data_IF_889304940614
#
_entry.id   IF_889304940614
#
_cell.length_a   1.000
_cell.length_b   1.000
_cell.length_c   1.000
_cell.angle_alpha   90.00
_cell.angle_beta   90.00
_cell.angle_gamma   90.00
#
_symmetry.space_group_name_H-M   'P 1'
#
loop_
_entity.id
_entity.type
_entity.pdbx_description
1 polymer ?
#
# COMPACT_ATOMS: atom_id res chain seq x y z
N UNK A 1 -37.43 -42.50 -17.78
CA UNK A 1 -36.84 -41.72 -16.40
C UNK A 1 -35.15 -41.97 -15.48
N UNK A 2 -35.03 -41.68 -16.86
CA UNK A 2 -33.11 -41.87 -16.85
C UNK A 2 -32.49 -40.18 -16.80
N UNK A 3 -32.91 -38.73 -16.93
CA UNK A 3 -32.49 -37.67 -17.50
C UNK A 3 -32.61 -36.56 -16.74
N UNK A 4 -32.93 -36.92 -15.09
CA UNK A 4 -33.09 -35.41 -14.14
C UNK A 4 -31.90 -35.94 -12.93
N UNK A 5 -31.53 -36.18 -13.32
CA UNK A 5 -30.91 -36.96 -11.90
C UNK A 5 -29.02 -36.70 -12.46
N UNK A 6 -28.67 -36.26 -13.45
CA UNK A 6 -27.45 -35.48 -13.95
C UNK A 6 -27.00 -34.60 -14.09
N UNK A 7 -28.09 -33.60 -13.42
CA UNK A 7 -28.54 -32.12 -13.16
C UNK A 7 -27.73 -31.45 -11.95
N UNK A 8 -27.93 -32.16 -11.17
CA UNK A 8 -28.11 -31.65 -9.72
C UNK A 8 -26.68 -31.80 -8.85
N UNK A 9 -25.72 -33.17 -9.46
CA UNK A 9 -24.46 -33.66 -9.41
C UNK A 9 -23.05 -32.24 -9.74
N UNK A 10 -23.83 -31.48 -10.75
CA UNK A 10 -22.76 -30.04 -11.22
C UNK A 10 -22.74 -29.03 -10.47
N UNK A 11 -23.78 -28.73 -9.46
CA UNK A 11 -23.58 -27.48 -8.82
C UNK A 11 -22.93 -27.21 -7.52
N UNK A 12 -22.46 -28.41 -7.07
CA UNK A 12 -21.99 -28.60 -5.77
C UNK A 12 -20.49 -27.83 -5.70
N UNK A 13 -19.93 -27.74 -6.79
CA UNK A 13 -18.18 -27.78 -6.75
C UNK A 13 -17.96 -25.91 -6.96
N UNK A 14 -19.31 -24.86 -5.87
CA UNK A 14 -17.81 -23.75 -6.13
C UNK A 14 -18.13 -23.36 -4.76
N UNK A 15 -17.13 -24.04 -4.02
CA UNK A 15 -16.17 -23.68 -2.82
C UNK A 15 -15.13 -23.39 -2.75
N UNK A 16 -14.78 -22.57 -2.66
CA UNK A 16 -13.27 -21.92 -1.94
C UNK A 16 -12.29 -21.50 -3.57
N UNK A 17 -12.20 -20.49 -4.26
CA UNK A 17 -11.01 -19.75 -4.79
C UNK A 17 -10.48 -19.49 -3.35
N UNK A 18 -9.62 -20.59 -2.87
CA UNK A 18 -8.50 -20.12 -2.27
C UNK A 18 -7.51 -18.87 -2.95
N UNK A 19 -7.52 -17.60 -2.68
CA UNK A 19 -6.53 -16.43 -3.32
C UNK A 19 -5.52 -16.90 -3.24
N UNK A 20 -5.07 -18.23 -4.18
CA UNK A 20 -3.52 -18.23 -4.19
C UNK A 20 -2.89 -17.05 -4.34
N UNK A 21 -2.93 -16.19 -3.46
CA UNK A 21 -2.24 -14.77 -3.90
C UNK A 21 -0.95 -14.98 -4.51
N UNK A 22 -0.23 -15.51 -5.14
CA UNK A 22 0.76 -15.74 -5.72
C UNK A 22 2.04 -15.47 -5.20
N UNK A 23 3.17 -15.87 -4.48
CA UNK A 23 3.86 -14.95 -3.99
C UNK A 23 4.98 -14.26 -4.80
N UNK A 24 4.84 -12.77 -5.10
CA UNK A 24 5.15 -11.93 -5.96
C UNK A 24 6.68 -12.18 -6.17
N UNK A 25 6.78 -12.98 -6.96
CA UNK A 25 9.02 -12.90 -7.42
C UNK A 25 9.41 -12.14 -8.16
N UNK A 26 8.74 -11.11 -8.63
CA UNK A 26 9.18 -9.82 -9.08
C UNK A 26 10.43 -9.05 -8.56
N UNK A 27 9.84 -9.20 -6.91
CA UNK A 27 10.51 -8.29 -6.43
C UNK A 27 10.24 -7.00 -6.71
N UNK A 28 9.60 -6.49 -7.79
CA UNK A 28 9.29 -4.99 -8.30
C UNK A 28 9.10 -3.97 -7.09
N UNK A 29 9.05 -4.25 -6.27
CA UNK A 29 9.44 -2.80 -4.87
C UNK A 29 10.86 -2.65 -4.80
N UNK A 30 11.80 -3.26 -4.85
CA UNK A 30 13.29 -3.04 -4.75
C UNK A 30 13.79 -1.73 -5.67
N UNK A 31 12.38 -1.36 -6.46
CA UNK A 31 12.75 -0.42 -7.73
C UNK A 31 12.68 0.91 -7.30
N UNK A 32 11.49 0.82 -5.99
CA UNK A 32 10.88 2.15 -5.17
C UNK A 32 12.05 2.73 -4.45
N UNK A 33 12.21 3.88 -4.55
CA UNK A 33 13.16 4.40 -3.69
C UNK A 33 12.69 4.32 -2.01
N UNK A 34 13.95 4.35 -1.33
CA UNK A 34 13.80 3.94 0.31
C UNK A 34 12.72 5.44 0.99
N UNK A 35 11.90 5.01 2.00
CA UNK A 35 11.53 5.61 2.98
C UNK A 35 12.55 6.67 3.69
N UNK A 36 12.66 8.01 3.93
CA UNK A 36 13.30 8.87 4.24
C UNK A 36 13.23 7.92 6.07
N UNK A 37 14.53 8.64 6.48
CA UNK A 37 14.18 7.66 7.53
C UNK A 37 13.48 9.08 9.34
N UNK A 38 13.33 9.96 8.65
CA UNK A 38 12.50 11.39 9.20
C UNK A 38 11.57 11.51 8.55
N UNK A 39 10.81 12.14 8.95
CA UNK A 39 9.52 12.49 8.32
C UNK A 39 10.15 14.02 7.65
N UNK A 40 9.87 13.92 5.89
CA UNK A 40 10.16 14.92 5.04
C UNK A 40 10.45 16.30 5.49
N UNK A 41 9.14 16.53 5.95
CA UNK A 41 8.63 18.19 6.37
C UNK A 41 8.72 18.14 7.70
N UNK A 42 9.66 17.67 8.88
CA UNK A 42 9.94 17.71 10.46
C UNK A 42 10.39 18.86 10.24
N UNK A 43 11.13 20.10 9.68
CA UNK A 43 11.21 21.26 9.79
C UNK A 43 10.84 21.96 8.65
N UNK A 44 10.14 22.01 8.53
CA UNK A 44 8.66 22.47 7.17
C UNK A 44 8.70 21.98 5.63
N UNK A 45 8.35 22.69 5.20
CA UNK A 45 7.61 21.81 3.82
C UNK A 45 8.78 21.57 2.82
N UNK A 46 9.37 20.99 2.05
CA UNK A 46 10.41 21.18 1.29
C UNK A 46 10.04 20.46 -0.29
N UNK A 47 9.52 21.67 -1.20
CA UNK A 47 9.43 20.72 -2.21
C UNK A 47 10.23 20.13 -3.39
N UNK A 48 10.07 19.70 -4.08
CA UNK A 48 10.72 18.92 -5.30
C UNK A 48 11.74 18.05 -4.77
N UNK A 49 11.44 16.98 -3.67
CA UNK A 49 12.34 16.17 -2.72
C UNK A 49 11.77 14.85 -3.09
N UNK A 50 10.47 14.02 -4.04
CA UNK A 50 10.44 13.00 -4.24
C UNK A 50 9.53 12.55 -3.32
N UNK A 51 8.81 13.47 -2.14
CA UNK A 51 7.77 13.13 -0.82
C UNK A 51 6.75 14.12 -0.97
N UNK A 52 5.78 13.54 -1.36
CA UNK A 52 4.68 14.39 -1.45
C UNK A 52 3.64 13.75 -0.23
N UNK A 53 3.17 15.03 0.42
CA UNK A 53 2.17 14.50 1.65
C UNK A 53 1.17 13.77 1.66
N UNK A 54 0.81 13.09 1.90
CA UNK A 54 -0.67 11.90 1.44
C UNK A 54 -1.54 12.29 2.21
N UNK A 55 -2.89 12.36 1.33
CA UNK A 55 -4.22 13.00 1.72
C UNK A 55 -4.65 11.58 2.53
N UNK A 56 -4.78 10.42 2.28
CA UNK A 56 -5.17 9.17 2.78
C UNK A 56 -5.70 9.68 4.62
N UNK A 57 -6.42 8.48 4.90
CA UNK A 57 -6.67 8.48 6.28
C UNK A 57 -6.35 7.85 6.97
N UNK A 58 -4.99 8.02 8.05
CA UNK A 58 -4.55 7.39 8.84
C UNK A 58 -4.78 6.73 9.39
N UNK A 59 -5.94 7.64 10.76
CA UNK A 59 -6.39 6.55 11.52
C UNK A 59 -7.04 5.57 11.56
N UNK A 60 -7.41 5.56 9.77
CA UNK A 60 -8.30 4.04 9.43
C UNK A 60 -7.41 2.90 8.62
N UNK A 61 -6.01 3.49 8.15
CA UNK A 61 -4.91 2.61 7.38
C UNK A 61 -3.85 2.60 7.99
N UNK A 62 -3.32 3.23 8.80
CA UNK A 62 -2.06 3.36 9.79
C UNK A 62 -2.27 4.05 11.14
N UNK A 63 -2.82 3.48 11.62
CA UNK A 63 -3.70 3.47 13.02
C UNK A 63 -1.78 3.56 14.06
N UNK A 64 -1.68 5.05 14.35
CA UNK A 64 -0.48 5.12 15.16
C UNK A 64 0.35 5.87 14.42
N UNK A 65 0.66 6.35 13.15
CA UNK A 65 0.72 7.15 12.47
C UNK A 65 0.62 8.72 12.37
N UNK A 66 1.01 9.86 12.67
CA UNK A 66 0.90 11.39 12.71
C UNK A 66 0.92 11.64 11.06
N UNK A 67 1.86 11.37 10.25
CA UNK A 67 2.20 11.75 9.10
C UNK A 67 2.62 10.55 8.20
N UNK A 68 1.65 10.99 7.21
CA UNK A 68 1.86 9.60 5.48
C UNK A 68 2.58 10.64 4.37
N UNK A 69 3.41 9.91 3.53
CA UNK A 69 4.46 10.81 2.60
C UNK A 69 4.20 9.61 1.19
N UNK A 70 4.19 9.82 0.15
CA UNK A 70 4.18 9.21 -1.23
C UNK A 70 5.33 9.25 -2.22
N UNK A 71 5.80 8.65 -2.65
CA UNK A 71 6.95 8.91 -3.09
C UNK A 71 6.78 9.07 -5.06
N UNK A 72 7.26 10.41 -5.31
CA UNK A 72 6.95 10.96 -6.59
C UNK A 72 8.17 10.98 -7.64
N UNK A 73 8.23 10.99 -8.45
CA UNK A 73 7.05 10.63 -9.51
C UNK A 73 7.06 8.99 -9.24
N UNK A 74 6.08 8.87 -9.86
CA UNK A 74 5.87 7.29 -10.08
C UNK A 74 6.87 6.30 -10.77
N UNK A 75 7.03 5.20 -10.31
CA UNK A 75 8.19 4.40 -10.78
C UNK A 75 7.54 3.55 -11.87
N UNK A 76 7.86 2.99 -12.59
CA UNK A 76 7.89 1.68 -13.55
C UNK A 76 7.64 0.69 -13.25
N UNK A 77 7.16 -0.20 -13.04
CA UNK A 77 7.61 -1.62 -12.15
C UNK A 77 6.60 -2.75 -13.03
N UNK A 78 6.17 -3.92 -12.68
CA UNK A 78 6.40 -4.93 -13.38
C UNK A 78 4.70 -4.74 -13.10
N UNK A 79 4.02 -3.99 -11.94
CA UNK A 79 2.75 -4.15 -11.24
C UNK A 79 2.30 -2.69 -12.23
N UNK A 80 3.26 -1.81 -12.59
CA UNK A 80 3.15 -0.60 -13.58
C UNK A 80 3.20 0.29 -12.91
N UNK A 81 2.73 1.86 -12.66
CA UNK A 81 3.22 2.95 -12.21
C UNK A 81 3.30 2.90 -10.74
N UNK A 82 4.13 2.24 -9.92
CA UNK A 82 3.67 1.93 -8.66
C UNK A 82 4.63 3.42 -7.37
N UNK A 83 4.44 3.28 -5.99
CA UNK A 83 5.12 4.28 -5.79
C UNK A 83 5.41 3.58 -3.95
N UNK A 84 5.93 4.17 -2.79
CA UNK A 84 6.33 4.17 -1.84
C UNK A 84 5.38 4.91 -1.12
N UNK A 85 4.69 4.52 0.14
CA UNK A 85 4.24 5.21 0.84
C UNK A 85 4.78 5.26 2.79
N UNK A 86 5.20 6.06 2.97
CA UNK A 86 6.14 6.32 4.45
C UNK A 86 5.07 6.52 5.02
N UNK A 87 5.49 6.52 6.40
CA UNK A 87 4.54 6.44 7.44
C UNK A 87 5.47 6.79 8.91
N UNK A 88 5.24 8.18 9.74
CA UNK A 88 6.14 8.66 10.45
C UNK A 88 5.22 8.60 11.56
N UNK A 89 5.74 8.14 12.85
CA UNK A 89 5.20 8.78 14.45
C UNK A 89 5.17 9.97 14.31
N UNK A 90 5.23 10.85 15.79
CA UNK A 90 4.89 11.66 16.19
C UNK A 90 6.28 12.36 16.72
N UNK A 91 6.91 11.66 16.65
CA UNK A 91 8.38 12.44 16.59
C UNK A 91 9.10 12.47 15.53
N UNK A 92 8.58 12.17 14.53
CA UNK A 92 9.34 11.94 13.36
C UNK A 92 10.11 11.43 12.43
N UNK A 93 10.20 10.01 13.53
CA UNK A 93 10.40 8.65 13.19
C UNK A 93 9.76 7.69 11.89
N UNK A 94 10.61 7.47 10.97
CA UNK A 94 10.30 5.93 10.17
C UNK A 94 9.34 5.05 10.66
N UNK A 95 8.36 4.92 10.86
CA UNK A 95 7.07 3.41 10.97
C UNK A 95 8.13 2.27 10.25
N UNK A 96 8.69 1.31 10.49
CA UNK A 96 9.28 0.36 9.63
C UNK A 96 8.49 -0.77 9.23
N UNK A 97 7.69 -1.06 10.99
CA UNK A 97 6.93 -2.40 11.16
C UNK A 97 5.15 -2.03 11.41
N UNK A 98 4.58 -3.23 12.06
CA UNK A 98 3.65 -3.06 12.37
C UNK A 98 2.31 -2.18 11.17
N UNK A 99 0.99 -2.43 12.21
CA UNK A 99 -0.15 -1.72 11.76
C UNK A 99 0.46 -0.51 10.83
N UNK A 100 0.83 0.63 11.71
CA UNK A 100 1.00 1.87 11.17
C UNK A 100 2.41 1.86 10.32
N UNK A 101 3.01 1.21 10.03
CA UNK A 101 4.13 1.14 8.86
C UNK A 101 3.13 1.52 7.34
N UNK A 102 4.30 2.21 7.02
CA UNK A 102 3.14 2.76 5.85
C UNK A 102 3.87 1.30 4.34
N UNK A 103 2.85 1.32 3.21
CA UNK A 103 3.02 0.82 2.52
C UNK A 103 3.56 0.69 0.68
N UNK A 104 3.47 -0.34 -0.04
CA UNK A 104 4.03 -0.41 -1.06
C UNK A 104 2.65 -0.33 -2.18
N UNK A 105 2.82 0.85 -3.10
CA UNK A 105 1.58 0.76 -3.94
C UNK A 105 1.76 0.33 -4.97
N UNK A 106 0.96 -0.76 -5.33
CA UNK A 106 1.17 -1.53 -6.78
C UNK A 106 0.95 -0.72 -8.21
N UNK A 107 -0.20 0.69 -7.29
CA UNK A 107 -0.50 1.40 -8.53
C UNK A 107 -0.31 2.82 -7.59
N UNK A 108 0.87 3.84 -7.91
CA UNK A 108 0.29 5.47 -7.65
C UNK A 108 -1.02 6.29 -7.75
N UNK A 109 -1.35 6.57 -6.56
CA UNK A 109 -2.38 7.65 -6.68
C UNK A 109 -1.54 8.82 -6.62
N UNK A 110 -0.42 9.31 -6.41
CA UNK A 110 0.12 10.50 -6.36
C UNK A 110 0.96 11.09 -7.78
N UNK A 111 0.92 12.19 -8.33
CA UNK A 111 1.75 12.65 -10.03
C UNK A 111 2.40 13.68 -9.26
N UNK A 112 3.07 14.05 -7.86
CA UNK A 112 3.59 15.16 -7.53
C UNK A 112 2.88 15.84 -6.14
N UNK A 113 3.76 16.55 -5.70
CA UNK A 113 2.64 17.61 -5.19
C UNK A 113 1.81 19.17 -5.78
N UNK A 114 1.62 19.41 -4.35
CA UNK A 114 0.91 21.37 -4.81
C UNK A 114 2.33 22.14 -3.91
N UNK A 115 2.17 23.37 -3.87
CA UNK A 115 3.11 24.63 -3.09
C UNK A 115 3.10 24.31 -1.73
N UNK A 116 1.87 23.29 -0.76
CA UNK A 116 2.22 22.81 0.17
C UNK A 116 2.92 21.54 0.52
N UNK A 117 3.20 20.78 0.00
CA UNK A 117 3.84 19.46 -0.26
C UNK A 117 2.61 18.61 -0.23
N UNK A 118 1.53 18.86 -0.43
CA UNK A 118 0.10 18.21 -0.16
C UNK A 118 -0.04 16.87 -1.55
N UNK A 119 -0.08 16.09 -1.56
CA UNK A 119 -0.47 15.28 -2.70
C UNK A 119 -1.36 15.73 -3.60
N UNK A 120 -0.60 15.73 -5.18
CA UNK A 120 -1.16 16.34 -6.45
C UNK A 120 -2.03 15.04 -6.84
N UNK A 121 -3.10 14.70 -7.07
CA UNK A 121 -4.17 13.12 -7.04
C UNK A 121 -3.65 12.76 -8.41
N UNK A 122 -3.59 11.79 -8.85
CA UNK A 122 -3.68 11.22 -9.88
C UNK A 122 -4.82 10.59 -10.52
N UNK A 123 -6.09 11.01 -11.09
CA UNK A 123 -6.95 10.28 -11.08
C UNK A 123 -7.12 8.94 -11.55
N UNK A 124 -6.56 8.77 -12.79
CA UNK A 124 -6.84 7.50 -12.77
C UNK A 124 -5.97 6.43 -12.22
N UNK A 125 -5.07 7.05 -11.80
CA UNK A 125 -4.18 6.54 -10.81
C UNK A 125 -5.04 5.70 -9.04
N UNK A 126 -5.69 6.60 -8.49
CA UNK A 126 -6.81 6.38 -7.27
C UNK A 126 -7.47 5.29 -7.35
N UNK A 127 -7.89 5.48 -8.68
CA UNK A 127 -9.49 4.25 -8.98
C UNK A 127 -8.01 2.58 -9.58
N UNK A 128 -6.70 2.61 -9.93
CA UNK A 128 -6.23 1.41 -9.88
C UNK A 128 -5.41 1.06 -8.22
N UNK A 129 -5.67 2.14 -7.43
CA UNK A 129 -4.73 2.26 -6.26
C UNK A 129 -5.63 1.51 -5.39
N UNK A 130 -7.37 1.68 -5.49
CA UNK A 130 -7.96 1.03 -4.84
C UNK A 130 -8.30 -0.22 -4.78
N UNK A 131 -7.91 -0.34 -6.63
CA UNK A 131 -8.37 -1.58 -6.34
C UNK A 131 -6.92 -2.78 -6.37
N UNK A 132 -5.94 -2.45 -6.65
CA UNK A 132 -4.90 -3.09 -6.22
C UNK A 132 -4.19 -2.83 -4.93
N UNK A 133 -4.48 -2.32 -3.77
CA UNK A 133 -3.91 -1.60 -2.65
C UNK A 133 -4.61 -1.85 -1.71
N UNK A 134 -5.96 -0.66 -1.95
CA UNK A 134 -6.65 -0.82 -1.00
C UNK A 134 -7.76 -1.52 -0.30
N UNK A 135 -8.37 -1.92 -1.56
CA UNK A 135 -9.59 -3.29 -1.52
C UNK A 135 -8.33 -4.35 -1.06
N UNK A 136 -7.82 -5.07 -1.37
CA UNK A 136 -7.14 -6.32 -0.83
C UNK A 136 -6.75 -5.93 1.13
N UNK A 137 -6.66 -4.37 1.41
CA UNK A 137 -6.15 -4.01 2.50
C UNK A 137 -7.00 -4.38 3.69
N UNK A 138 -8.49 -3.78 3.02
CA UNK A 138 -9.77 -3.41 3.88
C UNK A 138 -10.07 -5.16 3.49
N UNK A 139 -10.14 -6.19 2.74
CA UNK A 139 -10.62 -7.25 3.08
C UNK A 139 -9.88 -7.80 3.69
N UNK A 140 -8.40 -7.96 4.39
CA UNK A 140 -7.38 -8.57 5.18
C UNK A 140 -7.91 -8.38 6.47
N UNK A 141 -8.29 -6.81 6.68
CA UNK A 141 -8.42 -6.28 7.97
C UNK A 141 -10.27 -6.49 8.20
N UNK A 142 -10.86 -7.07 7.52
CA UNK A 142 -12.30 -7.18 7.76
C UNK A 142 -12.09 -8.82 8.61
N UNK A 143 -11.43 -9.15 7.85
CA UNK A 143 -11.30 -10.74 8.16
C UNK A 143 -10.52 -11.27 9.22
N UNK A 144 -9.76 -10.35 9.75
CA UNK A 144 -8.88 -10.51 11.25
C UNK A 144 -8.47 -8.72 11.42
N UNK A 145 -8.64 -8.78 12.55
CA UNK A 145 -7.78 -6.66 13.05
C UNK A 145 -6.35 -7.60 13.20
N UNK A 146 -5.71 -8.53 13.07
CA UNK A 146 -4.39 -8.60 12.92
C UNK A 146 -3.94 -8.62 11.46
N UNK A 147 -4.74 -8.71 9.79
CA UNK A 147 -4.59 -8.77 8.74
C UNK A 147 -3.80 -7.86 8.17
N UNK A 148 -3.04 -7.05 9.04
CA UNK A 148 -2.29 -6.44 8.22
C UNK A 148 -0.85 -7.45 8.19
N UNK A 149 -0.88 -7.70 9.47
CA UNK A 149 0.16 -9.09 9.41
C UNK A 149 0.68 -9.72 7.52
N UNK A 150 -0.75 -10.34 7.90
CA UNK A 150 -0.84 -10.85 6.23
C UNK A 150 -0.56 -10.03 4.99
N UNK A 151 -1.06 -8.85 5.16
CA UNK A 151 -0.35 -7.66 4.11
C UNK A 151 0.65 -7.38 4.23
N UNK A 152 1.30 -6.99 5.34
CA UNK A 152 3.04 -6.90 5.27
C UNK A 152 3.88 -7.94 5.05
N UNK A 153 3.33 -9.63 5.07
CA UNK A 153 4.12 -10.19 4.60
C UNK A 153 4.16 -10.17 3.31
N UNK A 154 3.41 -9.92 2.14
CA UNK A 154 3.21 -9.69 0.70
C UNK A 154 4.42 -8.69 0.90
N UNK A 155 3.35 -7.39 1.21
CA UNK A 155 3.79 -6.14 0.83
C UNK A 155 5.21 -5.51 1.98
N UNK A 156 5.72 -6.39 2.21
CA UNK A 156 7.12 -5.58 3.31
C UNK A 156 7.24 -4.09 3.35
N UNK A 157 6.39 -3.14 4.09
CA UNK A 157 7.11 -2.00 4.13
C UNK A 157 8.71 -1.65 3.84
N UNK A 158 9.13 -0.74 3.51
CA UNK A 158 10.22 -0.36 3.19
C UNK A 158 10.99 -0.10 4.75
N UNK A 159 12.18 -0.59 5.01
CA UNK A 159 12.82 -0.27 6.58
C UNK A 159 13.79 0.98 6.22
N UNK A 160 13.40 2.05 5.46
CA UNK A 160 14.29 3.29 5.12
C UNK A 160 15.78 2.95 4.95
N UNK A 161 16.60 1.90 4.36
CA UNK A 161 17.79 1.11 4.35
C UNK A 161 18.44 1.22 5.71
N UNK A 162 17.64 0.66 7.17
CA UNK A 162 18.38 0.09 8.54
C UNK A 162 18.37 1.98 8.90
N UNK A 163 16.99 2.78 8.80
CA UNK A 163 17.17 3.59 10.04
C UNK A 163 17.21 2.81 11.57
N UNK A 164 17.90 3.57 12.12
CA UNK A 164 18.17 3.26 13.59
C UNK A 164 16.98 2.55 14.07
N UNK A 165 16.89 1.55 14.65
CA UNK A 165 16.67 0.20 15.40
C UNK A 165 16.59 0.48 16.48
#
# INVERSE_FOLDING_TARGET
MKLIFLVLLLLSMMNATVVAQQKDTTRWYQKLPACPCRNPDFNGVKLNDGWAKDKGNLAKYHKGATASFRSYPAVKTEEGKSCQQCCYDSKGDLIVSGRAAGTLDKKSACSGEDKNGLMTVRYFGLIGHYFKDVKPWNNLMKKDTAGWKAYNALWIPNNGNHCGL
#
